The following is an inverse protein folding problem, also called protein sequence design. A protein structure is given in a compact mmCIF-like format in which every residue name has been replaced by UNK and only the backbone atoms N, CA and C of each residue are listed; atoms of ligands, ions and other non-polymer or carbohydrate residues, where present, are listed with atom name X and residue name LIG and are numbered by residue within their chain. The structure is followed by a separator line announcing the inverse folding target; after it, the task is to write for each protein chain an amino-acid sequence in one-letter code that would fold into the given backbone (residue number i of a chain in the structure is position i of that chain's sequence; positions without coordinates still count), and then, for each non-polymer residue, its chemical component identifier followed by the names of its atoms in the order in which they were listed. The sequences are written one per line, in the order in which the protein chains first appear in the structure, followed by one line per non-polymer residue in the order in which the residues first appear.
data_IF_733753479969
#
_entry.id   IF_733753479969
#
_cell.length_a   1.000
_cell.length_b   1.000
_cell.length_c   1.000
_cell.angle_alpha   90.00
_cell.angle_beta   90.00
_cell.angle_gamma   90.00
#
_symmetry.space_group_name_H-M   'P 1'
#
loop_
_entity.id
_entity.type
_entity.pdbx_description
1 polymer ?
#
# COMPACT_ATOMS: atom_id res chain seq x y z
N UNK A 1 3.44 2.87 -9.85
CA UNK A 1 2.34 2.74 -10.78
C UNK A 1 1.56 3.72 -10.34
N UNK A 2 0.98 4.40 -11.54
CA UNK A 2 0.38 5.69 -11.83
C UNK A 2 -1.61 5.68 -11.83
N UNK A 3 -1.94 6.47 -11.47
CA UNK A 3 -3.46 6.76 -12.28
C UNK A 3 -3.30 6.84 -14.07
N UNK A 4 -3.40 6.49 -14.66
CA UNK A 4 -4.11 6.43 -15.89
C UNK A 4 -2.50 6.53 -17.29
N UNK A 5 -1.26 6.59 -16.53
CA UNK A 5 -0.08 6.44 -17.32
C UNK A 5 0.35 4.97 -17.06
N UNK A 6 -0.03 3.91 -16.88
CA UNK A 6 0.99 2.93 -16.35
C UNK A 6 1.67 3.04 -15.80
N UNK A 7 3.12 2.26 -15.74
CA UNK A 7 3.82 1.87 -15.02
C UNK A 7 5.21 2.98 -15.52
N UNK A 8 5.95 3.38 -14.62
CA UNK A 8 7.29 3.62 -14.68
C UNK A 8 8.27 3.57 -14.05
N UNK A 9 9.50 2.71 -14.66
CA UNK A 9 11.05 2.20 -14.31
C UNK A 9 11.99 3.40 -14.25
N UNK A 10 12.18 3.57 -13.31
CA UNK A 10 13.60 4.56 -13.39
C UNK A 10 15.07 3.80 -12.58
N UNK A 11 15.85 3.72 -13.40
CA UNK A 11 17.13 2.88 -13.03
C UNK A 11 18.41 3.93 -12.83
N UNK A 12 17.96 4.92 -12.07
CA UNK A 12 18.60 6.18 -11.92
C UNK A 12 19.16 7.12 -13.03
N UNK A 13 18.71 6.83 -13.98
CA UNK A 13 18.93 7.97 -15.23
C UNK A 13 17.97 8.16 -16.27
N UNK A 14 17.29 7.31 -16.69
CA UNK A 14 16.25 7.39 -17.78
C UNK A 14 14.74 6.66 -17.08
N UNK A 15 13.52 6.71 -17.28
CA UNK A 15 12.51 6.43 -17.46
C UNK A 15 11.77 5.67 -18.25
N UNK A 16 11.72 4.54 -17.96
CA UNK A 16 10.86 3.23 -19.30
C UNK A 16 9.23 3.17 -18.75
N UNK A 17 8.66 3.28 -19.46
CA UNK A 17 6.95 3.25 -19.53
C UNK A 17 6.41 1.97 -20.06
N UNK A 18 5.60 1.49 -19.25
CA UNK A 18 4.82 0.42 -19.66
C UNK A 18 3.65 0.28 -19.19
N UNK A 19 2.96 0.44 -20.49
CA UNK A 19 1.28 1.19 -20.91
C UNK A 19 0.67 -0.14 -21.12
N UNK A 20 -0.58 -0.22 -21.74
CA UNK A 20 -1.22 -1.03 -22.47
C UNK A 20 -0.69 -1.43 -23.79
N UNK A 21 -0.05 -0.52 -24.61
CA UNK A 21 0.73 -0.56 -25.58
C UNK A 21 1.38 -1.83 -25.42
N UNK A 22 2.44 -1.57 -24.20
CA UNK A 22 3.59 -2.60 -24.26
C UNK A 22 2.77 -3.94 -23.42
N UNK A 23 1.83 -3.82 -23.11
CA UNK A 23 0.82 -5.29 -22.47
C UNK A 23 0.67 -5.21 -21.32
N UNK A 24 0.61 -4.22 -20.64
CA UNK A 24 -0.09 -4.03 -19.21
C UNK A 24 -2.04 -3.95 -19.82
N UNK A 25 -2.62 -4.41 -18.62
CA UNK A 25 -3.96 -4.95 -18.79
C UNK A 25 -4.47 -3.88 -18.39
N UNK A 26 -4.12 -2.79 -17.91
CA UNK A 26 -4.95 -1.55 -17.71
C UNK A 26 -3.98 -0.34 -16.84
N UNK A 27 -3.49 1.18 -17.56
CA UNK A 27 -2.93 1.93 -17.37
C UNK A 27 -3.13 2.78 -16.37
N UNK A 28 -4.27 2.51 -15.17
CA UNK A 28 -4.50 2.50 -13.41
C UNK A 28 -3.87 1.18 -12.56
N UNK A 29 -2.52 1.88 -12.10
CA UNK A 29 -1.86 -0.13 -11.51
C UNK A 29 -1.96 0.93 -9.75
N UNK A 30 -2.35 0.07 -9.18
CA UNK A 30 -2.94 0.59 -7.75
C UNK A 30 -1.94 -0.16 -6.77
N UNK A 31 -1.21 -0.99 -7.14
CA UNK A 31 -0.54 -1.97 -5.92
C UNK A 31 0.77 -3.16 -7.21
N UNK A 32 1.66 -2.67 -6.67
CA UNK A 32 2.55 -3.22 -7.33
C UNK A 32 3.47 -4.24 -6.24
N UNK A 33 4.19 -5.55 -6.70
CA UNK A 33 4.83 -6.33 -5.85
C UNK A 33 5.76 -7.03 -6.39
N UNK A 34 7.33 -7.14 -6.44
CA UNK A 34 8.22 -7.74 -6.80
C UNK A 34 8.67 -9.57 -5.84
N UNK A 35 7.81 -10.59 -6.67
CA UNK A 35 7.99 -11.54 -6.15
C UNK A 35 9.35 -12.45 -5.55
N UNK A 36 9.36 -13.23 -4.69
CA UNK A 36 10.58 -14.04 -4.83
C UNK A 36 11.19 -14.02 -5.85
N UNK A 37 10.29 -14.86 -7.05
CA UNK A 37 11.29 -15.06 -8.20
C UNK A 37 11.42 -14.18 -9.13
N UNK A 38 11.29 -12.84 -8.61
CA UNK A 38 11.64 -12.01 -9.54
C UNK A 38 10.74 -11.37 -10.63
N UNK A 39 9.71 -11.87 -10.43
CA UNK A 39 8.62 -11.26 -10.90
C UNK A 39 7.93 -10.26 -10.95
N UNK A 40 7.58 -9.39 -11.40
CA UNK A 40 6.94 -7.75 -11.12
C UNK A 40 5.45 -8.03 -11.75
N UNK A 41 4.28 -8.32 -10.19
CA UNK A 41 3.12 -8.13 -10.28
C UNK A 41 2.23 -6.96 -9.72
N UNK A 42 1.13 -6.19 -10.87
CA UNK A 42 0.54 -5.14 -10.90
C UNK A 42 -1.00 -5.45 -10.97
N UNK A 43 -1.58 -4.82 -9.87
CA UNK A 43 -2.97 -4.61 -9.13
C UNK A 43 -3.16 -3.56 -10.32
N UNK A 44 -4.23 -3.76 -11.17
CA UNK A 44 -4.79 -2.39 -12.00
C UNK A 44 -6.75 -2.49 -11.53
N UNK A 45 -7.12 -1.27 -12.05
CA UNK A 45 -8.38 -0.73 -12.14
C UNK A 45 -9.09 -1.52 -13.21
N UNK A 46 -9.86 -2.56 -12.68
CA UNK A 46 -10.62 -3.27 -13.52
C UNK A 46 -10.15 -4.31 -15.05
N UNK A 47 -8.49 -4.04 -14.35
CA UNK A 47 -7.47 -4.91 -15.89
C UNK A 47 -7.01 -6.43 -15.28
N UNK A 48 -7.47 -6.35 -13.90
CA UNK A 48 -7.13 -7.48 -13.27
C UNK A 48 -5.49 -7.40 -12.62
N UNK A 49 -5.04 -8.22 -12.87
CA UNK A 49 -3.51 -8.40 -12.63
C UNK A 49 -2.53 -8.38 -13.73
N UNK A 50 -1.37 -8.24 -13.96
CA UNK A 50 -0.50 -8.20 -15.12
C UNK A 50 0.80 -8.92 -14.42
N UNK A 51 1.01 -10.02 -14.27
CA UNK A 51 2.30 -10.49 -13.98
C UNK A 51 3.33 -9.79 -15.29
N UNK A 52 4.51 -9.62 -15.35
CA UNK A 52 5.81 -9.65 -16.08
C UNK A 52 7.02 -10.30 -15.87
N UNK A 53 7.30 -11.33 -16.44
CA UNK A 53 8.39 -11.89 -15.95
C UNK A 53 9.77 -12.08 -16.85
N UNK A 54 10.03 -10.43 -16.52
CA UNK A 54 11.08 -9.43 -17.28
C UNK A 54 11.21 -9.53 -18.77
N UNK A 55 10.46 -10.62 -19.26
CA UNK A 55 10.40 -10.68 -21.12
C UNK A 55 8.45 -10.19 -21.49
N UNK A 56 7.91 -10.73 -20.60
CA UNK A 56 6.82 -10.86 -21.53
C UNK A 56 5.57 -10.72 -20.14
N UNK A 57 3.70 -10.20 -20.52
CA UNK A 57 3.02 -10.31 -19.46
C UNK A 57 2.37 -11.14 -19.50
N UNK A 58 1.75 -11.83 -18.32
CA UNK A 58 0.64 -12.85 -18.18
C UNK A 58 -0.23 -12.06 -17.04
N UNK A 59 -2.03 -12.47 -17.78
CA UNK A 59 -2.91 -11.83 -17.25
C UNK A 59 -3.98 -12.68 -16.70
N UNK A 60 -4.48 -12.24 -15.15
CA UNK A 60 -5.32 -12.85 -14.36
C UNK A 60 -6.46 -11.75 -14.52
N UNK A 61 -7.41 -12.22 -14.69
CA UNK A 61 -8.91 -11.52 -14.49
C UNK A 61 -9.95 -12.87 -13.72
N UNK A 62 -11.28 -12.28 -13.70
CA UNK A 62 -11.94 -13.11 -13.39
C UNK A 62 -12.42 -14.19 -14.27
N UNK A 63 -12.01 -14.17 -16.16
CA UNK A 63 -11.94 -15.50 -16.30
C UNK A 63 -10.67 -16.60 -16.19
N UNK A 64 -9.39 -16.01 -15.76
CA UNK A 64 -8.92 -16.66 -15.05
C UNK A 64 -8.84 -17.50 -13.73
N UNK A 65 -9.93 -16.65 -12.84
CA UNK A 65 -10.17 -17.02 -11.70
C UNK A 65 -10.18 -16.05 -10.43
N UNK A 66 -9.90 -15.21 -10.33
CA UNK A 66 -9.81 -13.83 -9.93
C UNK A 66 -10.91 -13.33 -9.09
N UNK A 67 -11.34 -13.26 -8.25
CA UNK A 67 -12.80 -13.03 -7.82
C UNK A 67 -13.20 -11.36 -8.36
N UNK A 68 -12.66 -10.52 -8.16
CA UNK A 68 -13.03 -9.13 -8.89
C UNK A 68 -11.33 -9.00 -9.84
N UNK A 69 -11.31 -8.09 -11.02
CA UNK A 69 -10.58 -7.78 -11.42
C UNK A 69 -9.91 -6.25 -10.92
N UNK A 70 -10.84 -5.47 -10.39
CA UNK A 70 -10.08 -4.46 -9.53
C UNK A 70 -9.38 -4.79 -8.41
N UNK A 71 -8.09 -4.48 -8.51
CA UNK A 71 -6.82 -4.93 -7.48
C UNK A 71 -6.31 -3.86 -6.55
N UNK A 72 -6.46 -3.72 -5.86
CA UNK A 72 -5.91 -2.42 -4.46
C UNK A 72 -4.64 -2.85 -3.87
N UNK A 73 -4.95 -4.05 -3.15
CA UNK A 73 -3.28 -4.74 -2.57
C UNK A 73 -2.60 -5.84 -3.34
N UNK A 74 -1.81 -6.41 -3.52
CA UNK A 74 -0.87 -7.69 -3.44
C UNK A 74 -0.21 -7.75 -2.17
N UNK A 75 -0.30 -8.99 -2.01
CA UNK A 75 1.22 -9.42 -1.17
C UNK A 75 1.62 -10.97 -1.46
N UNK A 76 2.93 -11.47 -1.40
CA UNK A 76 3.22 -12.90 -1.27
C UNK A 76 3.47 -13.27 -0.12
N UNK A 77 3.04 -14.35 0.50
CA UNK A 77 2.90 -14.84 1.79
C UNK A 77 4.43 -15.66 2.19
N UNK A 78 4.75 -16.02 3.21
CA UNK A 78 6.16 -16.43 3.20
C UNK A 78 5.91 -18.13 2.89
N UNK A 79 4.86 -18.26 2.17
CA UNK A 79 4.80 -20.19 1.25
C UNK A 79 4.98 -19.70 0.41
N UNK A 80 4.60 -18.74 -0.36
CA UNK A 80 4.85 -18.41 -1.79
C UNK A 80 3.77 -18.36 -2.55
N UNK A 81 2.53 -17.77 -1.96
CA UNK A 81 1.32 -17.97 -2.78
C UNK A 81 0.74 -16.41 -2.53
N UNK A 82 0.55 -15.80 -3.60
CA UNK A 82 -0.01 -14.53 -3.88
C UNK A 82 -1.65 -14.12 -3.57
N UNK A 83 -1.52 -13.31 -2.40
CA UNK A 83 -2.53 -12.91 -2.02
C UNK A 83 -3.04 -11.35 -3.08
N UNK A 84 -4.55 -10.93 -3.32
CA UNK A 84 -4.62 -9.94 -3.85
C UNK A 84 -6.07 -9.56 -3.36
N UNK A 85 -5.70 -8.18 -2.59
CA UNK A 85 -7.25 -7.27 -1.98
C UNK A 85 -8.04 -6.87 -3.17
N UNK A 86 -9.14 -6.75 -3.37
CA UNK A 86 -10.02 -6.93 -4.35
C UNK A 86 -10.57 -5.31 -3.98
N UNK A 87 -11.55 -4.96 -4.74
CA UNK A 87 -12.82 -3.95 -4.54
C UNK A 87 -14.62 -4.52 -5.16
N UNK A 88 -14.20 -5.19 -4.00
CA UNK A 88 -15.87 -5.62 -3.45
C UNK A 88 -15.84 -7.12 -3.89
N UNK A 89 -14.75 -8.05 -4.15
CA UNK A 89 -14.55 -9.14 -4.67
C UNK A 89 -13.94 -10.21 -3.45
N UNK A 90 -13.60 -9.52 -2.25
CA UNK A 90 -13.16 -10.11 -1.12
C UNK A 90 -11.59 -10.17 -1.72
N UNK A 91 -10.76 -11.11 -0.78
CA UNK A 91 -9.68 -11.81 -0.94
C UNK A 91 -9.41 -12.97 -2.58
N UNK A 92 -8.84 -12.88 -3.43
CA UNK A 92 -8.22 -14.13 -4.22
C UNK A 92 -6.77 -14.75 -4.02
N UNK A 93 -6.60 -15.84 -3.28
CA UNK A 93 -5.68 -16.45 -2.98
C UNK A 93 -4.91 -16.82 -4.09
N UNK A 94 -3.69 -17.17 -4.87
CA UNK A 94 -3.39 -18.03 -5.74
C UNK A 94 -2.24 -18.72 -5.49
N UNK A 95 -1.73 -19.75 -5.61
CA UNK A 95 -0.99 -20.95 -5.04
C UNK A 95 -0.49 -21.12 -6.47
N UNK A 96 -0.08 -20.34 -7.41
CA UNK A 96 0.28 -20.95 -8.57
C UNK A 96 -0.04 -22.00 -9.76
N UNK A 97 -1.19 -22.83 -9.54
CA UNK A 97 -2.06 -23.03 -10.36
C UNK A 97 -3.85 -22.62 -10.33
N UNK A 98 -4.09 -22.30 -9.15
CA UNK A 98 -5.43 -22.18 -8.74
C UNK A 98 -6.10 -20.93 -7.74
N UNK A 99 -7.13 -20.20 -7.75
CA UNK A 99 -7.26 -19.47 -7.22
C UNK A 99 -8.29 -19.99 -6.00
N UNK A 100 -8.16 -19.29 -4.91
CA UNK A 100 -9.40 -19.38 -3.31
C UNK A 100 -9.37 -18.14 -3.17
N UNK A 101 -11.19 -18.48 -2.83
CA UNK A 101 -11.67 -17.01 -2.17
C UNK A 101 -12.00 -16.70 -0.70
N UNK A 102 -12.00 -15.98 -0.77
CA UNK A 102 -12.15 -15.20 1.05
C UNK A 102 -13.18 -13.86 0.62
N UNK A 103 -14.72 -14.33 1.11
CA UNK A 103 -15.46 -13.18 1.52
C UNK A 103 -15.88 -13.06 2.79
N UNK A 104 -17.19 -12.41 2.63
CA UNK A 104 -17.72 -12.05 4.26
C UNK A 104 -18.10 -13.31 4.65
N UNK A 105 -18.76 -14.26 3.31
CA UNK A 105 -19.27 -15.41 4.05
C UNK A 105 -18.42 -16.48 4.67
N UNK A 106 -16.66 -16.16 4.33
CA UNK A 106 -15.82 -16.74 5.06
C UNK A 106 -15.51 -16.12 6.31
N UNK A 107 -16.33 -14.97 6.87
CA UNK A 107 -15.99 -14.17 7.85
C UNK A 107 -14.75 -13.16 7.78
N UNK A 108 -13.90 -12.97 6.34
CA UNK A 108 -13.92 -11.75 6.38
C UNK A 108 -14.76 -10.10 6.21
N UNK A 109 -14.48 -9.15 7.12
CA UNK A 109 -15.11 -8.08 7.41
C UNK A 109 -15.61 -6.96 6.55
N UNK A 110 -15.22 -7.06 5.24
CA UNK A 110 -16.16 -6.67 4.05
C UNK A 110 -14.87 -7.17 2.79
N UNK A 111 -15.58 -7.30 1.76
CA UNK A 111 -15.55 -7.61 0.85
C UNK A 111 -14.69 -6.21 -0.24
N UNK A 112 -14.15 -5.19 0.29
CA UNK A 112 -12.92 -4.84 -0.07
C UNK A 112 -12.09 -4.02 0.72
N UNK A 113 -10.82 -4.80 0.05
CA UNK A 113 -9.59 -4.71 0.89
C UNK A 113 -8.39 -3.45 0.20
N UNK A 114 -8.17 -3.22 1.13
CA UNK A 114 -6.63 -2.02 0.54
C UNK A 114 -5.59 -2.68 0.74
N UNK A 115 -5.62 -3.13 2.41
CA UNK A 115 -3.86 -3.72 2.52
C UNK A 115 -3.60 -4.89 2.62
N UNK A 116 -2.76 -5.47 2.46
CA UNK A 116 -2.26 -7.03 2.99
C UNK A 116 -1.37 -7.17 3.80
N UNK A 117 -1.01 -7.75 4.92
CA UNK A 117 0.54 -7.90 5.96
C UNK A 117 -0.02 -9.23 6.57
N UNK A 118 1.18 -10.06 6.12
CA UNK A 118 1.67 -11.44 6.65
C UNK A 118 2.67 -10.86 8.23
N UNK A 119 1.93 -11.03 9.29
CA UNK A 119 2.52 -10.61 10.30
C UNK A 119 4.09 -11.50 10.50
N UNK A 120 4.78 -11.27 11.59
CA UNK A 120 6.39 -12.02 12.44
C UNK A 120 5.42 -13.43 12.50
N UNK A 121 4.25 -13.59 13.28
CA UNK A 121 3.97 -14.72 13.58
C UNK A 121 3.61 -15.98 12.30
N UNK A 122 2.83 -15.38 11.12
CA UNK A 122 2.45 -16.21 9.95
C UNK A 122 0.83 -15.67 10.04
N UNK A 123 0.49 -14.86 10.48
CA UNK A 123 -1.05 -14.56 10.64
C UNK A 123 -1.05 -12.97 9.38
N UNK A 124 -2.29 -13.36 8.85
CA UNK A 124 -2.33 -12.64 7.85
C UNK A 124 -3.38 -11.72 8.29
N UNK A 125 -3.23 -10.06 7.71
CA UNK A 125 -3.90 -9.66 8.46
C UNK A 125 -4.66 -8.20 7.18
N UNK A 126 -5.76 -7.82 7.06
CA UNK A 126 -6.65 -7.37 5.35
C UNK A 126 -7.24 -6.07 6.17
N UNK A 127 -6.72 -4.89 5.41
CA UNK A 127 -7.23 -3.39 5.80
C UNK A 127 -8.87 -3.33 5.00
N UNK A 128 -9.66 -3.26 5.70
CA UNK A 128 -10.78 -3.30 4.71
C UNK A 128 -11.65 -2.46 4.84
N UNK A 129 -12.57 -1.63 3.91
CA UNK A 129 -13.73 -0.33 3.64
C UNK A 129 -14.72 -0.83 4.58
N UNK A 130 -14.85 -0.03 5.45
CA UNK A 130 -16.15 -0.06 6.44
C UNK A 130 -16.22 -1.45 7.64
N UNK A 131 -15.12 -2.30 6.76
CA UNK A 131 -15.15 -3.43 8.37
C UNK A 131 -14.01 -3.75 9.42
N UNK A 132 -13.74 -2.14 9.23
CA UNK A 132 -12.07 -2.66 10.04
C UNK A 132 -11.24 -3.28 9.70
N UNK A 133 -10.51 -4.63 10.75
CA UNK A 133 -9.01 -5.17 10.20
C UNK A 133 -9.74 -6.58 10.15
N UNK A 134 -9.13 -7.23 9.47
CA UNK A 134 -9.64 -8.94 9.32
C UNK A 134 -7.58 -9.34 9.81
N UNK A 135 -7.79 -10.12 10.66
CA UNK A 135 -6.64 -11.43 11.15
C UNK A 135 -7.78 -12.68 10.44
N UNK A 136 -6.21 -13.13 9.73
CA UNK A 136 -6.57 -14.88 9.83
C UNK A 136 -5.26 -15.32 10.12
N UNK A 137 -6.20 -16.44 10.74
CA UNK A 137 -4.58 -17.38 11.03
C UNK A 137 -4.70 -18.85 10.63
N UNK A 138 -4.66 -18.74 9.62
CA UNK A 138 -4.99 -19.94 8.75
C UNK A 138 -5.88 -20.90 8.46
N UNK A 139 -6.98 -20.83 9.85
CA UNK A 139 -8.31 -21.30 9.39
C UNK A 139 -9.34 -20.48 9.79
N UNK A 140 -9.52 -19.57 10.49
CA UNK A 140 -10.80 -18.72 10.93
C UNK A 140 -10.48 -16.78 10.92
N UNK A 141 -11.21 -16.11 10.75
CA UNK A 141 -11.03 -14.43 11.15
C UNK A 141 -11.52 -13.85 11.81
N UNK A 142 -10.80 -13.34 13.00
CA UNK A 142 -11.24 -12.68 14.04
C UNK A 142 -10.90 -10.63 13.56
N UNK A 143 -11.94 -10.38 13.65
CA UNK A 143 -11.93 -9.11 13.23
C UNK A 143 -11.90 -7.91 14.30
N UNK A 144 -11.70 -6.87 13.89
CA UNK A 144 -11.67 -5.53 15.35
C UNK A 144 -11.48 -4.16 14.29
N UNK A 145 -12.80 -3.55 15.48
CA UNK A 145 -13.20 -2.09 14.78
C UNK A 145 -13.00 -1.56 15.85
N UNK A 146 -13.83 -0.28 15.54
CA UNK A 146 -13.94 0.73 16.51
C UNK A 146 -14.62 0.82 17.31
N UNK A 147 -15.59 -0.60 17.65
CA UNK A 147 -16.07 -1.11 18.94
C UNK A 147 -14.71 -1.50 20.15
N UNK A 148 -14.01 -2.29 19.44
CA UNK A 148 -12.37 -3.17 20.08
C UNK A 148 -11.55 -2.08 19.96
N UNK A 149 -11.43 -0.61 20.02
CA UNK A 149 -10.42 0.83 19.87
C UNK A 149 -9.95 0.99 19.11
N UNK A 150 -10.11 -0.04 17.43
CA UNK A 150 -9.60 0.88 16.41
C UNK A 150 -10.18 2.54 15.94
N UNK A 151 -9.44 3.42 15.75
CA UNK A 151 -9.82 4.62 15.66
C UNK A 151 -10.56 4.72 14.21
N UNK A 152 -10.71 3.89 13.27
CA UNK A 152 -12.11 3.95 12.45
C UNK A 152 -11.98 2.90 11.40
N UNK A 153 -12.76 2.15 10.98
CA UNK A 153 -13.42 0.93 10.56
C UNK A 153 -13.17 1.35 8.55
N UNK A 154 -12.13 2.27 8.67
CA UNK A 154 -11.68 2.24 7.08
C UNK A 154 -10.28 2.53 7.01
N UNK A 155 -9.71 1.14 6.57
CA UNK A 155 -8.26 0.85 7.02
C UNK A 155 -7.54 0.49 6.07
N UNK A 156 -6.65 1.50 5.22
CA UNK A 156 -6.01 1.66 4.31
C UNK A 156 -4.60 1.23 3.69
N UNK A 157 -3.74 0.87 4.98
CA UNK A 157 -2.48 0.55 5.27
C UNK A 157 -2.18 -0.36 6.61
N UNK A 158 -1.05 -1.22 6.85
CA UNK A 158 -1.24 -2.21 7.88
C UNK A 158 0.44 -2.19 7.81
N UNK A 159 1.01 -2.27 9.11
CA UNK A 159 2.99 -2.66 8.95
C UNK A 159 2.59 -3.30 10.10
N UNK A 160 3.78 -3.85 10.29
CA UNK A 160 3.62 -4.70 11.79
C UNK A 160 5.71 -3.88 11.91
N UNK A 161 5.81 -3.38 13.04
CA UNK A 161 6.70 -2.46 13.51
C UNK A 161 8.12 -3.50 13.68
N UNK A 162 9.12 -3.41 14.06
CA UNK A 162 10.18 -4.25 14.70
C UNK A 162 10.32 -4.59 15.88
N UNK A 163 9.19 -3.67 16.84
CA UNK A 163 9.24 -4.32 18.30
C UNK A 163 7.92 -5.17 18.12
N UNK A 164 7.08 -5.48 17.18
CA UNK A 164 6.30 -6.64 16.73
C UNK A 164 4.51 -5.75 16.94
N UNK A 165 4.62 -4.65 17.18
CA UNK A 165 3.28 -3.64 17.24
C UNK A 165 3.00 -3.60 15.77
N UNK A 166 1.67 -3.78 15.55
CA UNK A 166 0.87 -3.73 14.58
C UNK A 166 0.43 -2.04 14.74
N UNK A 167 0.23 -1.32 13.27
CA UNK A 167 -0.13 -0.23 13.05
C UNK A 167 -1.22 0.20 11.51
N UNK A 168 -2.15 1.04 12.34
CA UNK A 168 -3.17 1.05 10.76
C UNK A 168 -3.22 2.54 10.89
N UNK A 169 -3.18 2.39 9.48
CA UNK A 169 -3.80 3.89 8.89
C UNK A 169 -5.06 3.89 8.42
N UNK A 170 -5.67 4.90 8.82
CA UNK A 170 -7.23 5.04 8.84
C UNK A 170 -7.33 6.31 7.83
N UNK A 171 -8.78 6.05 7.48
CA UNK A 171 -9.65 7.12 6.54
C UNK A 171 -10.48 8.53 7.71
N UNK A 172 -9.64 9.20 8.32
CA UNK A 172 -10.33 10.16 8.78
C UNK A 172 -9.78 9.98 10.76
N UNK A 173 -9.58 8.76 11.19
CA UNK A 173 -9.88 8.40 12.57
C UNK A 173 -7.70 8.62 13.15
N UNK A 174 -7.04 8.69 11.98
CA UNK A 174 -5.55 8.88 12.16
C UNK A 174 -5.11 7.40 11.92
N UNK A 175 -4.42 6.81 13.21
CA UNK A 175 -3.28 5.60 13.31
C UNK A 175 -3.66 4.89 14.80
N UNK A 176 -3.91 3.81 14.35
CA UNK A 176 -4.50 2.60 15.80
C UNK A 176 -2.89 2.23 15.63
N UNK A 177 -2.21 1.93 16.69
CA UNK A 177 -1.33 1.27 17.24
C UNK A 177 -2.10 -0.22 17.71
N UNK A 178 -1.36 -1.49 17.77
CA UNK A 178 -2.05 -2.36 18.54
C UNK A 178 -0.80 -3.29 19.15
N UNK A 179 -0.48 -3.46 19.83
CA UNK A 179 0.37 -4.26 21.15
C UNK A 179 0.47 -5.56 21.39
N UNK A 180 -1.03 -5.86 20.39
CA UNK A 180 -1.32 -7.64 20.66
C UNK A 180 -2.27 -7.42 21.53
N UNK A 181 -2.60 -6.73 22.59
CA UNK A 181 -3.76 -6.48 23.93
C UNK A 181 -5.00 -5.44 23.34
N UNK A 182 -4.46 -4.06 23.51
CA UNK A 182 -4.96 -3.22 23.44
C UNK A 182 -4.81 -2.05 22.41
N UNK A 183 -5.34 -1.28 21.62
CA UNK A 183 -5.23 0.01 20.77
C UNK A 183 -4.98 1.13 21.60
N UNK A 184 -3.99 1.76 20.82
CA UNK A 184 -3.40 3.37 21.34
C UNK A 184 -3.45 4.17 19.76
N UNK A 185 -4.07 5.28 19.93
CA UNK A 185 -5.10 6.39 19.12
C UNK A 185 -3.22 7.52 18.95
N UNK A 186 -3.33 8.08 17.54
CA UNK A 186 -2.72 8.88 16.92
C UNK A 186 -3.13 9.88 16.13
N UNK A 187 -4.15 10.80 16.64
CA UNK A 187 -4.35 11.10 15.78
C UNK A 187 -3.69 12.92 15.70
N UNK A 188 -4.45 13.96 15.13
CA UNK A 188 -3.48 15.42 14.72
C UNK A 188 -3.63 16.14 16.57
N UNK A 189 -4.43 15.31 17.63
CA UNK A 189 -3.90 15.72 19.02
C UNK A 189 -2.70 15.19 19.56
N UNK A 190 -2.23 14.39 19.10
CA UNK A 190 -0.83 13.88 19.38
C UNK A 190 -0.02 14.48 18.44
N UNK A 191 -0.38 15.26 17.39
CA UNK A 191 0.66 15.26 16.63
C UNK A 191 1.03 15.16 15.31
N UNK A 192 -0.02 14.54 14.96
CA UNK A 192 -0.33 13.86 13.46
C UNK A 192 -0.89 15.02 12.58
N UNK A 193 0.35 15.05 11.39
CA UNK A 193 -0.34 16.17 10.36
C UNK A 193 -1.95 16.20 9.87
N UNK A 194 -2.48 15.04 9.75
CA UNK A 194 -3.47 14.75 9.43
C UNK A 194 -4.30 13.35 9.53
N UNK A 195 -5.56 13.41 10.12
CA UNK A 195 -6.19 12.19 10.35
C UNK A 195 -6.48 11.27 9.57
N UNK A 196 -6.13 11.37 7.88
CA UNK A 196 -6.25 10.76 6.66
C UNK A 196 -5.29 10.14 6.58
N UNK A 197 -4.90 8.72 6.50
CA UNK A 197 -3.82 8.30 6.75
C UNK A 197 -3.39 7.38 5.71
N UNK A 198 -2.93 7.02 4.28
CA UNK A 198 -3.07 6.57 3.31
C UNK A 198 -1.93 5.45 3.41
N UNK A 199 -0.56 5.59 3.98
CA UNK A 199 0.64 4.76 3.97
C UNK A 199 1.46 4.77 5.10
N UNK A 200 2.00 3.45 5.64
CA UNK A 200 2.55 3.75 6.66
C UNK A 200 4.06 3.03 6.32
N UNK A 201 5.24 3.65 6.72
CA UNK A 201 6.58 2.93 6.66
C UNK A 201 7.24 3.20 7.81
N UNK A 202 7.91 1.97 8.40
CA UNK A 202 8.80 2.28 9.22
C UNK A 202 10.30 2.16 8.77
N UNK A 203 11.07 3.13 8.89
CA UNK A 203 12.44 3.26 8.19
C UNK A 203 13.53 2.58 8.85
N UNK A 204 14.27 1.86 8.55
CA UNK A 204 15.73 1.49 8.96
C UNK A 204 16.35 1.95 10.49
N UNK A 205 15.94 2.77 10.80
CA UNK A 205 16.67 3.21 11.68
C UNK A 205 15.15 3.40 13.12
N UNK A 206 14.10 2.69 12.40
CA UNK A 206 12.95 2.31 13.81
C UNK A 206 12.01 3.81 13.54
N UNK A 207 12.39 4.55 12.88
CA UNK A 207 11.02 5.43 12.96
C UNK A 207 9.95 5.10 12.21
N UNK A 208 8.89 5.59 12.67
CA UNK A 208 7.44 5.82 11.43
C UNK A 208 7.29 7.01 10.78
N UNK A 209 6.59 6.68 9.40
CA UNK A 209 6.32 7.79 8.14
C UNK A 209 5.01 7.25 7.77
N UNK A 210 4.53 8.34 8.09
CA UNK A 210 2.68 8.44 8.01
C UNK A 210 2.77 9.45 6.82
N UNK A 211 1.83 8.40 5.39
CA UNK A 211 1.58 9.46 4.47
C UNK A 211 0.46 9.78 4.32
N UNK A 212 0.07 11.00 4.27
CA UNK A 212 -1.24 11.34 4.62
C UNK A 212 -2.06 12.28 3.79
N UNK A 213 -3.64 12.74 3.87
CA UNK A 213 -4.02 13.46 2.67
C UNK A 213 -4.04 14.97 3.49
N UNK A 214 -3.53 15.59 2.50
CA UNK A 214 -3.46 17.52 2.73
C UNK A 214 -2.40 17.22 3.88
N UNK A 215 -1.54 16.65 4.29
CA UNK A 215 -0.75 17.02 5.38
C UNK A 215 0.92 16.62 5.42
N UNK A 216 0.73 16.28 4.03
CA UNK A 216 1.82 16.01 3.83
C UNK A 216 2.59 14.63 4.23
N UNK A 217 3.84 14.28 4.73
CA UNK A 217 4.20 13.25 5.19
C UNK A 217 4.66 13.47 7.03
N UNK A 218 4.48 12.72 7.80
CA UNK A 218 4.73 12.73 9.33
C UNK A 218 5.74 11.71 9.42
N UNK A 219 6.63 12.10 10.29
CA UNK A 219 7.55 11.60 10.59
C UNK A 219 7.67 11.08 12.49
N UNK A 220 7.54 10.12 12.70
CA UNK A 220 7.24 9.72 14.10
C UNK A 220 8.79 9.41 14.67
N UNK A 221 9.38 9.29 15.64
CA UNK A 221 10.73 9.00 16.24
C UNK A 221 10.34 7.90 17.49
N UNK A 222 9.25 8.11 17.67
CA UNK A 222 8.60 7.62 18.95
C UNK A 222 8.31 8.46 19.89
N UNK A 223 8.19 9.85 19.72
CA UNK A 223 7.72 10.30 20.84
C UNK A 223 7.96 12.13 20.52
N UNK A 224 8.22 12.56 19.38
CA UNK A 224 7.89 13.33 18.61
C UNK A 224 7.81 13.17 17.19
N UNK A 225 6.60 14.34 16.92
CA UNK A 225 6.56 14.29 15.34
C UNK A 225 6.92 15.13 14.33
N UNK A 226 8.00 15.09 13.23
CA UNK A 226 8.17 16.29 12.09
C UNK A 226 7.68 16.09 11.38
N UNK A 227 7.14 16.92 10.39
CA UNK A 227 6.29 17.35 9.45
C UNK A 227 7.01 17.65 7.68
N UNK A 228 6.77 16.85 6.66
CA UNK A 228 7.20 17.15 5.44
C UNK A 228 6.17 17.71 4.64
N UNK A 229 6.07 18.99 4.44
CA UNK A 229 4.78 19.52 3.44
C UNK A 229 5.42 20.35 2.10
N UNK A 230 4.27 20.67 1.28
CA UNK A 230 4.89 21.84 -0.22
C UNK A 230 5.65 22.92 0.96
N UNK A 231 5.67 23.13 2.33
CA UNK A 231 6.83 24.07 2.27
C UNK A 231 8.00 24.03 2.83
N UNK A 232 8.58 22.76 3.23
CA UNK A 232 9.31 22.21 3.88
C UNK A 232 10.30 21.63 2.34
N UNK A 233 9.65 21.52 1.14
CA UNK A 233 9.65 21.38 -0.56
C UNK A 233 9.51 19.80 -0.93
N UNK A 234 8.37 19.35 -0.26
CA UNK A 234 7.64 17.94 -0.73
C UNK A 234 6.97 18.03 -1.96
N UNK A 235 6.37 19.63 -2.16
CA UNK A 235 5.85 19.77 -3.55
C UNK A 235 4.53 19.40 -3.75
N UNK A 236 3.29 18.58 -2.58
CA UNK A 236 2.47 17.82 -2.47
C UNK A 236 2.13 17.46 -1.64
N UNK A 237 0.97 18.00 -0.76
CA UNK A 237 0.68 17.74 0.54
C UNK A 237 -0.29 16.18 1.29
N UNK A 238 -0.74 15.30 -0.33
CA UNK A 238 -1.52 13.95 -0.36
C UNK A 238 -0.39 12.97 -0.63
N UNK A 239 0.57 12.28 0.14
CA UNK A 239 1.24 11.33 0.01
C UNK A 239 0.46 10.01 -0.43
N UNK A 240 0.72 9.52 -1.04
CA UNK A 240 -0.46 7.97 -1.57
C UNK A 240 0.78 6.51 -1.19
N UNK A 241 1.99 6.66 -1.42
CA UNK A 241 2.76 5.66 -0.66
C UNK A 241 4.39 6.35 -0.57
N UNK A 242 5.15 5.86 0.45
CA UNK A 242 6.73 5.76 0.79
C UNK A 242 7.44 4.81 0.57
N UNK A 243 8.17 4.97 0.28
CA UNK A 243 9.68 3.75 0.19
C UNK A 243 10.94 4.44 1.09
N UNK A 244 11.70 3.83 1.64
CA UNK A 244 12.79 3.76 1.83
C UNK A 244 13.80 3.03 0.62
N UNK A 245 15.14 3.83 0.37
CA UNK A 245 15.59 3.03 -0.83
C UNK A 245 16.72 2.44 -0.05
N UNK A 246 17.88 1.15 -0.55
CA UNK A 246 18.80 0.94 -0.38
C UNK A 246 19.61 1.71 0.41
N UNK A 247 20.04 3.00 0.06
CA UNK A 247 21.18 3.80 0.35
C UNK A 247 20.32 5.23 1.24
N UNK A 248 19.20 4.68 1.45
CA UNK A 248 18.34 6.13 2.62
C UNK A 248 17.85 6.66 2.57
N UNK A 249 17.62 7.13 0.78
CA UNK A 249 16.81 8.03 0.54
C UNK A 249 15.12 7.69 0.92
N UNK A 250 14.07 8.90 0.94
CA UNK A 250 13.06 8.51 0.99
C UNK A 250 12.46 8.81 -0.38
N UNK A 251 11.42 8.32 -0.69
CA UNK A 251 10.90 8.27 -1.96
C UNK A 251 9.40 8.60 -1.81
N UNK A 252 8.48 9.94 -1.87
CA UNK A 252 7.31 10.00 -1.87
C UNK A 252 6.24 9.94 -3.00
N UNK A 253 5.44 8.79 -3.10
CA UNK A 253 4.67 9.32 -4.68
C UNK A 253 3.16 9.85 -3.98
N UNK A 254 2.82 10.97 -4.93
CA UNK A 254 1.78 12.00 -4.76
C UNK A 254 0.78 12.05 -5.54
N UNK A 255 -0.14 12.48 -5.01
CA UNK A 255 -1.51 12.72 -5.66
C UNK A 255 -1.50 14.38 -6.87
N UNK A 256 -0.78 13.93 -7.65
CA UNK A 256 -0.28 15.19 -9.08
C UNK A 256 0.49 15.78 -8.52
N UNK A 257 1.66 15.56 -7.90
CA UNK A 257 2.94 16.09 -7.47
C UNK A 257 4.16 15.73 -8.03
N UNK A 258 3.54 14.07 -8.54
CA UNK A 258 4.64 13.00 -9.19
C UNK A 258 5.38 12.19 -8.16
N UNK A 259 6.45 11.96 -7.92
CA UNK A 259 7.48 11.22 -7.41
C UNK A 259 8.48 12.30 -6.66
N UNK A 260 8.52 12.58 -5.49
CA UNK A 260 9.23 13.39 -4.89
C UNK A 260 10.59 12.75 -4.11
N UNK A 261 11.77 12.66 -4.44
CA UNK A 261 13.13 11.74 -3.65
C UNK A 261 13.68 12.86 -2.33
N UNK A 262 13.63 12.34 -1.25
CA UNK A 262 14.49 12.97 -0.17
C UNK A 262 15.70 12.70 0.09
N UNK A 263 16.62 13.14 0.32
CA UNK A 263 17.66 12.21 0.50
C UNK A 263 18.34 12.88 2.08
N UNK A 264 17.44 12.87 3.26
CA UNK A 264 17.86 13.78 4.24
C UNK A 264 18.35 15.42 4.60
N UNK A 265 18.41 15.93 3.49
CA UNK A 265 18.68 17.07 3.72
C UNK A 265 17.87 18.18 1.99
N UNK A 266 17.65 17.84 0.81
CA UNK A 266 16.92 18.28 -0.22
C UNK A 266 16.29 17.62 -0.76
N UNK A 267 14.75 17.82 -1.13
CA UNK A 267 13.60 17.00 -2.02
C UNK A 267 14.40 17.44 -3.61
N UNK A 268 13.87 16.24 -4.53
CA UNK A 268 14.44 15.90 -5.68
C UNK A 268 12.49 15.69 -6.37
N UNK A 269 12.56 16.17 -7.04
CA UNK A 269 11.38 16.00 -8.14
C UNK A 269 11.52 15.34 -9.38
N UNK A 270 10.55 14.43 -9.64
CA UNK A 270 9.70 14.10 -10.77
C UNK A 270 8.20 13.98 -11.23
N UNK A 271 8.73 14.66 -12.07
CA UNK A 271 7.00 15.36 -12.94
C UNK A 271 6.84 14.19 -14.38
N UNK A 272 6.16 14.93 -15.01
CA UNK A 272 5.46 14.77 -16.37
C UNK A 272 6.87 15.67 -16.68
N UNK A 273 7.33 16.57 -16.66
CA UNK A 273 8.23 17.59 -17.00
C UNK A 273 9.56 16.54 -17.34
N UNK A 274 10.07 15.78 -16.09
CA UNK A 274 11.01 14.83 -15.93
C UNK A 274 11.15 13.46 -16.66
N UNK A 275 9.61 12.96 -17.33
CA UNK A 275 10.00 12.27 -17.69
C UNK A 275 8.54 11.14 -17.09
N UNK A 276 7.70 11.66 -16.33
CA UNK A 276 6.94 10.76 -15.82
C UNK A 276 5.54 10.38 -16.79
N UNK A 277 4.73 9.33 -16.78
CA UNK A 277 3.42 9.25 -17.66
C UNK A 277 2.51 9.72 -17.06
N UNK A 278 2.93 9.93 -15.80
CA UNK A 278 1.91 10.72 -14.46
C UNK A 278 2.25 11.27 -13.67
N UNK A 279 1.94 12.42 -13.03
CA UNK A 279 1.87 12.98 -12.12
C UNK A 279 1.24 12.05 -10.83
N UNK A 280 -0.14 11.76 -10.84
CA UNK A 280 -0.61 11.50 -9.66
C UNK A 280 -0.36 9.31 -9.89
N UNK A 281 0.30 9.63 -8.72
CA UNK A 281 1.11 7.88 -8.06
C UNK A 281 0.31 7.37 -7.08
N UNK A 282 0.30 6.26 -7.49
CA UNK A 282 -0.43 5.70 -6.20
C UNK A 282 0.37 4.34 -5.61
N UNK A 283 1.25 3.76 -6.37
CA UNK A 283 2.43 2.88 -5.46
C UNK A 283 4.04 2.90 -5.89
N UNK A 284 4.64 2.91 -5.18
CA UNK A 284 5.98 2.98 -5.42
C UNK A 284 6.51 1.23 -4.90
N UNK A 285 7.70 0.81 -5.51
CA UNK A 285 8.28 -0.40 -5.52
C UNK A 285 9.97 -0.41 -5.39
#
# INVERSE_FOLDING_TARGET
GTSGGGVNKYDGKSITHYTDKEGLSNNTVWSILEDESGNIWFGTYGGGVSKYDGKSFTHYTEKEGLSNSTILSILEDKSGNIWFGTFGGGLSKYDGNSFTHFTDKEGLSNNTVFSILEDKSGNLWFGTYDGGVSKYDGKSFTNYTDKDGLTNNIVFSIIEDKSGNLWFGTYGGGVSKYDGKSFTSYTTKEGLSSNYVFTILEDKIGNLWFGTFGGGASKYDGKFFTHYTDKEGLGNNTVRSILEDKIGNFWFGTDGGGVIRYNGKTFTHYTEQEGLSSNYIRSIL
#
